data_IF_502822689629
#
_entry.id   IF_502822689629
#
_cell.length_a   1.000
_cell.length_b   1.000
_cell.length_c   1.000
_cell.angle_alpha   90.00
_cell.angle_beta   90.00
_cell.angle_gamma   90.00
#
_symmetry.space_group_name_H-M   'P 1'
#
loop_
_entity.id
_entity.type
_entity.pdbx_description
1 polymer ?
#
# COMPACT_ATOMS: atom_id res chain seq x y z
N UNK A 1 -53.36 38.41 26.33
CA UNK A 1 -53.85 38.76 25.18
C UNK A 1 -52.89 37.65 24.02
N UNK A 2 -53.66 36.83 23.55
CA UNK A 2 -52.89 35.76 22.03
C UNK A 2 -51.58 34.84 22.38
N UNK A 3 -51.65 33.94 22.35
CA UNK A 3 -51.00 32.82 21.91
C UNK A 3 -50.24 33.04 20.71
N UNK A 4 -48.90 32.40 20.16
CA UNK A 4 -48.64 31.20 19.42
C UNK A 4 -47.45 30.81 19.56
N UNK A 5 -48.01 29.51 19.81
CA UNK A 5 -46.91 28.29 19.47
C UNK A 5 -46.81 28.07 18.07
N UNK A 6 -45.24 27.62 17.21
CA UNK A 6 -45.25 27.05 16.13
C UNK A 6 -43.80 26.67 16.12
N UNK A 7 -42.87 25.61 16.47
CA UNK A 7 -43.26 24.02 16.07
C UNK A 7 -41.92 23.50 16.33
N UNK A 8 -41.68 22.45 17.07
CA UNK A 8 -40.51 21.56 17.18
C UNK A 8 -40.74 20.60 15.70
N UNK A 9 -39.89 20.03 14.99
CA UNK A 9 -39.69 18.77 14.13
C UNK A 9 -38.28 18.84 13.74
N UNK A 10 -37.76 17.63 13.26
CA UNK A 10 -36.60 16.93 14.01
C UNK A 10 -35.00 17.08 13.33
N UNK A 11 -34.40 16.67 13.92
CA UNK A 11 -33.03 16.67 13.30
C UNK A 11 -33.15 15.64 12.04
N UNK A 12 -33.18 15.99 10.56
CA UNK A 12 -33.07 14.92 9.74
C UNK A 12 -31.80 14.26 9.67
N UNK A 13 -31.86 13.24 10.55
CA UNK A 13 -30.52 12.53 10.03
C UNK A 13 -30.29 11.22 8.77
N UNK A 14 -30.31 12.05 7.87
CA UNK A 14 -30.62 11.17 6.10
C UNK A 14 -29.70 10.76 5.70
N UNK A 15 -28.87 9.78 5.96
CA UNK A 15 -28.37 9.27 4.97
C UNK A 15 -26.62 9.46 4.65
N UNK A 16 -25.93 9.17 5.88
CA UNK A 16 -24.69 8.70 5.65
C UNK A 16 -24.51 7.35 6.20
N UNK A 17 -25.53 6.05 5.61
CA UNK A 17 -25.23 5.54 5.81
C UNK A 17 -23.27 5.08 4.27
N UNK A 18 -22.53 5.00 5.34
CA UNK A 18 -21.43 4.50 4.52
C UNK A 18 -21.49 3.26 4.13
N UNK A 19 -21.66 3.42 3.07
CA UNK A 19 -22.26 1.89 2.18
C UNK A 19 -20.37 1.45 2.65
N UNK A 20 -20.19 0.62 3.59
CA UNK A 20 -18.84 -0.42 3.02
C UNK A 20 -19.35 -1.14 2.30
N UNK A 21 -18.94 -0.42 0.84
CA UNK A 21 -18.23 -0.94 -0.74
C UNK A 21 -17.79 -2.29 -0.17
N UNK A 22 -18.46 -3.21 -0.18
CA UNK A 22 -18.10 -4.56 -0.27
C UNK A 22 -16.71 -4.43 -0.78
N UNK A 23 -15.71 -4.48 -0.04
CA UNK A 23 -14.17 -4.77 -0.91
C UNK A 23 -13.99 -6.65 -0.95
N UNK A 24 -15.51 -7.08 -2.15
CA UNK A 24 -15.16 -7.93 -2.96
C UNK A 24 -14.78 -7.19 -4.26
N UNK A 25 -13.96 -6.31 -4.44
CA UNK A 25 -12.98 -6.48 -5.23
C UNK A 25 -12.65 -7.63 -6.09
N UNK A 26 -12.38 -8.24 -7.31
CA UNK A 26 -12.23 -8.95 -7.65
C UNK A 26 -10.70 -9.49 -7.33
N UNK A 27 -10.27 -10.21 -6.52
CA UNK A 27 -8.34 -10.50 -6.44
C UNK A 27 -8.08 -9.72 -7.33
N UNK A 28 -7.26 -8.70 -7.79
CA UNK A 28 -6.79 -8.35 -8.74
C UNK A 28 -5.55 -9.51 -8.87
N UNK A 29 -5.19 -10.08 -10.25
CA UNK A 29 -4.11 -10.86 -10.44
C UNK A 29 -3.32 -10.48 -10.92
N UNK A 30 -2.99 -10.80 -9.21
CA UNK A 30 -1.48 -10.06 -8.75
C UNK A 30 -0.56 -10.80 -9.52
N UNK A 31 0.18 -10.38 -10.83
CA UNK A 31 1.58 -10.55 -11.59
C UNK A 31 2.74 -11.42 -10.79
N UNK A 32 2.61 -12.53 -10.93
CA UNK A 32 3.51 -13.54 -10.10
C UNK A 32 4.39 -12.79 -10.01
N UNK A 33 5.21 -12.47 -10.34
CA UNK A 33 6.39 -11.54 -10.10
C UNK A 33 6.70 -10.70 -9.06
N UNK A 34 5.36 -10.03 -8.62
CA UNK A 34 5.25 -9.21 -7.46
C UNK A 34 4.92 -10.35 -6.19
N UNK A 35 4.48 -11.29 -6.30
CA UNK A 35 4.18 -12.31 -5.24
C UNK A 35 4.58 -12.13 -3.28
N UNK A 36 5.79 -11.76 -4.23
CA UNK A 36 7.07 -12.31 -2.83
C UNK A 36 7.49 -10.60 -2.67
N UNK A 37 6.21 -9.59 -3.12
CA UNK A 37 6.25 -8.38 -2.31
C UNK A 37 4.74 -8.22 -1.74
N UNK A 38 3.83 -8.31 -2.51
CA UNK A 38 2.33 -8.13 -2.25
C UNK A 38 1.72 -8.72 -1.34
N UNK A 39 2.31 -10.59 -1.50
CA UNK A 39 1.73 -11.62 -0.78
C UNK A 39 2.00 -11.79 1.05
N UNK A 40 3.08 -11.01 1.10
CA UNK A 40 3.97 -10.98 2.63
C UNK A 40 3.01 -9.56 3.46
N UNK A 41 2.69 -8.67 2.42
CA UNK A 41 2.27 -7.57 2.56
C UNK A 41 0.34 -7.61 2.95
N UNK A 42 -0.52 -8.12 1.97
CA UNK A 42 -1.26 -8.92 2.19
C UNK A 42 -1.52 -9.56 3.51
N UNK A 43 -0.71 -10.61 4.02
CA UNK A 43 -0.57 -11.31 4.95
C UNK A 43 -0.45 -10.43 6.35
N UNK A 44 0.09 -9.68 6.57
CA UNK A 44 0.51 -8.62 7.15
C UNK A 44 -0.46 -8.09 7.79
N UNK A 45 -1.03 -7.46 6.53
CA UNK A 45 -2.45 -6.72 6.73
C UNK A 45 -3.63 -7.52 7.37
N UNK A 46 -3.79 -8.79 6.96
CA UNK A 46 -4.88 -9.60 7.22
C UNK A 46 -4.41 -9.86 9.24
N UNK A 47 -3.13 -9.96 9.32
CA UNK A 47 -2.16 -10.59 10.93
C UNK A 47 -3.03 -9.74 11.60
N UNK A 48 -2.80 -8.41 11.44
CA UNK A 48 -2.85 -6.80 11.99
C UNK A 48 -4.55 -6.57 12.14
N UNK A 49 -5.16 -6.99 10.79
CA UNK A 49 -6.55 -6.91 11.13
C UNK A 49 -6.87 -7.56 12.21
N UNK A 50 -6.60 -8.95 12.70
CA UNK A 50 -6.76 -10.28 13.25
C UNK A 50 -6.34 -9.62 15.02
N UNK A 51 -5.19 -9.21 14.77
CA UNK A 51 -4.28 -8.95 16.42
C UNK A 51 -3.33 -7.33 16.37
N UNK A 52 -4.31 -6.60 16.80
CA UNK A 52 -3.81 -5.12 16.68
C UNK A 52 -2.18 -5.14 17.46
N UNK A 53 -2.09 -5.71 18.49
CA UNK A 53 -1.02 -5.65 19.12
C UNK A 53 0.46 -6.58 18.67
N UNK A 54 0.00 -7.20 17.82
CA UNK A 54 1.00 -8.12 16.77
C UNK A 54 1.95 -7.21 16.18
N UNK A 55 3.55 -7.79 17.09
CA UNK A 55 4.74 -7.00 16.02
C UNK A 55 4.83 -7.30 15.08
N UNK A 56 4.99 -7.12 13.66
CA UNK A 56 5.44 -7.09 12.37
C UNK A 56 7.07 -6.84 11.77
N UNK A 57 7.85 -6.55 13.26
CA UNK A 57 9.13 -5.55 12.40
C UNK A 57 10.11 -6.94 12.10
N UNK A 58 10.04 -8.37 12.33
CA UNK A 58 11.19 -9.28 11.72
C UNK A 58 10.17 -9.21 10.39
N UNK A 59 8.97 -9.63 10.35
CA UNK A 59 8.22 -10.02 9.18
C UNK A 59 8.36 -8.47 7.83
N UNK A 60 8.39 -7.48 8.71
CA UNK A 60 8.71 -6.39 7.57
C UNK A 60 10.13 -6.61 7.35
N UNK A 61 11.07 -6.82 8.21
CA UNK A 61 12.64 -6.73 7.81
C UNK A 61 12.60 -7.74 6.62
N UNK A 62 12.10 -8.80 6.86
CA UNK A 62 12.21 -10.18 5.83
C UNK A 62 11.54 -9.56 4.23
N UNK A 63 10.88 -8.67 4.36
CA UNK A 63 9.93 -8.44 3.60
C UNK A 63 10.85 -7.11 2.21
N UNK A 64 11.91 -5.99 3.31
CA UNK A 64 12.65 -5.52 3.24
C UNK A 64 13.81 -6.29 2.16
N UNK A 65 14.59 -7.09 2.75
CA UNK A 65 15.49 -8.03 1.71
C UNK A 65 14.96 -8.59 0.38
N UNK A 66 14.04 -8.86 0.43
CA UNK A 66 13.11 -9.15 -0.75
C UNK A 66 12.60 -8.12 -1.90
N UNK A 67 12.50 -6.52 -1.53
CA UNK A 67 12.33 -5.48 -1.79
C UNK A 67 13.89 -4.95 -2.72
N UNK A 68 14.57 -5.18 -1.15
CA UNK A 68 15.85 -4.76 -2.34
C UNK A 68 16.65 -5.73 -3.27
N UNK A 69 16.96 -6.54 -3.17
CA UNK A 69 17.14 -7.62 -3.93
C UNK A 69 16.07 -7.63 -5.35
N UNK A 70 14.54 -7.28 -5.35
CA UNK A 70 13.84 -6.97 -6.58
C UNK A 70 14.26 -5.65 -7.39
N UNK A 71 14.58 -4.84 -6.34
CA UNK A 71 14.86 -3.27 -6.92
C UNK A 71 16.06 -3.47 -7.35
N UNK A 72 17.05 -4.04 -6.80
CA UNK A 72 18.42 -4.24 -7.13
C UNK A 72 18.68 -5.21 -9.00
N UNK A 73 17.99 -6.10 -8.76
CA UNK A 73 17.61 -6.31 -10.15
C UNK A 73 17.46 -5.70 -11.29
N UNK A 74 16.36 -4.93 -11.09
CA UNK A 74 15.52 -4.12 -11.86
C UNK A 74 16.39 -2.97 -12.28
N UNK A 75 16.99 -2.15 -11.15
CA UNK A 75 17.35 -1.19 -11.07
C UNK A 75 18.84 -1.69 -12.42
N UNK A 76 19.40 -2.62 -12.31
CA UNK A 76 20.59 -3.31 -13.19
C UNK A 76 20.32 -3.89 -14.15
N UNK A 77 18.76 -3.83 -14.69
CA UNK A 77 18.42 -4.20 -15.79
C UNK A 77 17.94 -3.20 -16.43
N UNK A 78 17.02 -2.38 -16.02
CA UNK A 78 16.93 -0.91 -16.87
C UNK A 78 18.57 -0.07 -17.47
N UNK A 79 19.49 -0.14 -16.39
CA UNK A 79 20.71 0.16 -16.78
C UNK A 79 21.32 -0.76 -18.06
N UNK A 80 21.34 -1.72 -18.02
CA UNK A 80 21.48 -2.78 -18.74
C UNK A 80 20.90 -2.67 -20.61
N UNK A 81 19.64 -2.30 -20.21
CA UNK A 81 18.71 -1.90 -21.93
C UNK A 81 18.76 -0.31 -21.93
N UNK A 82 19.52 0.64 -21.44
CA UNK A 82 19.42 1.47 -21.11
C UNK A 82 18.14 2.24 -21.60
N UNK A 83 16.96 2.07 -20.38
CA UNK A 83 15.73 2.45 -20.06
C UNK A 83 16.07 3.94 -20.07
N UNK A 84 14.85 4.76 -20.75
CA UNK A 84 15.47 6.09 -20.61
C UNK A 84 14.75 6.67 -19.27
N UNK A 85 13.87 6.02 -18.78
CA UNK A 85 13.29 6.95 -17.25
C UNK A 85 14.00 6.17 -16.23
N UNK A 86 14.72 5.14 -16.02
CA UNK A 86 15.65 4.62 -15.63
C UNK A 86 15.99 5.22 -14.00
N UNK A 87 16.28 6.33 -14.62
CA UNK A 87 16.91 7.69 -13.40
C UNK A 87 15.71 7.73 -12.36
N UNK A 88 14.40 8.24 -13.03
CA UNK A 88 13.06 8.42 -12.22
C UNK A 88 12.50 7.09 -11.68
N UNK A 89 12.19 5.84 -12.12
CA UNK A 89 11.81 4.81 -11.48
C UNK A 89 12.69 4.40 -10.66
N UNK A 90 14.09 4.69 -10.45
CA UNK A 90 15.32 3.65 -9.53
C UNK A 90 14.59 5.66 -8.16
N UNK A 91 13.93 6.47 -7.97
CA UNK A 91 13.67 7.39 -7.18
C UNK A 91 12.79 6.94 -6.55
N UNK A 92 11.90 6.09 -7.50
CA UNK A 92 10.48 5.77 -7.05
C UNK A 92 10.26 4.90 -6.49
N UNK A 93 11.42 3.77 -6.58
CA UNK A 93 12.28 2.78 -5.45
C UNK A 93 12.96 2.75 -4.15
N UNK A 94 13.48 3.72 -4.31
CA UNK A 94 14.24 4.52 -3.16
C UNK A 94 13.06 4.58 -1.94
N UNK A 95 12.22 5.63 -2.59
CA UNK A 95 10.92 6.31 -1.78
C UNK A 95 10.25 4.71 -1.11
N UNK A 96 9.74 3.57 -2.40
CA UNK A 96 9.21 2.73 -1.71
C UNK A 96 10.24 1.77 -0.74
N UNK A 97 11.13 1.93 -0.74
CA UNK A 97 11.76 1.25 0.35
C UNK A 97 12.31 1.88 1.36
N UNK A 98 11.92 3.05 1.47
CA UNK A 98 12.37 3.69 2.51
C UNK A 98 11.19 4.63 3.78
N UNK A 99 10.37 4.08 3.37
CA UNK A 99 8.97 4.21 3.36
C UNK A 99 8.46 2.56 4.31
N UNK A 100 8.79 1.70 3.82
CA UNK A 100 8.66 0.27 4.40
C UNK A 100 9.94 0.28 5.26
N UNK A 101 10.90 0.61 5.53
CA UNK A 101 11.70 1.16 6.33
C UNK A 101 11.66 1.36 7.48
N UNK A 102 11.23 2.47 7.41
CA UNK A 102 10.87 3.51 8.40
C UNK A 102 9.34 2.89 9.27
N UNK A 103 8.58 2.02 8.38
CA UNK A 103 7.49 1.60 8.74
C UNK A 103 7.68 -0.10 10.36
N UNK A 104 8.93 -0.52 9.18
CA UNK A 104 9.50 -1.56 10.04
C UNK A 104 10.40 -1.36 11.55
N UNK A 105 11.16 -0.09 11.47
CA UNK A 105 11.69 0.37 12.42
C UNK A 105 10.42 0.79 13.46
N UNK A 106 9.20 1.92 13.04
CA UNK A 106 8.66 2.05 13.79
C UNK A 106 7.87 0.82 14.97
N UNK A 107 7.56 -0.59 14.29
CA UNK A 107 7.17 -1.44 14.61
C UNK A 107 8.50 -2.58 16.29
N UNK A 108 9.64 -2.41 15.57
CA UNK A 108 10.82 -2.70 16.06
C UNK A 108 10.82 -1.96 17.40
N UNK A 109 10.82 -0.61 17.14
CA UNK A 109 10.41 0.14 19.08
C UNK A 109 8.78 0.30 18.91
N UNK A 110 8.28 -0.44 19.43
CA UNK A 110 6.88 -0.26 19.36
C UNK A 110 6.00 1.12 19.63
N UNK A 111 6.27 1.96 18.52
CA UNK A 111 5.67 2.86 18.77
C UNK A 111 4.40 2.77 17.90
N UNK A 112 3.40 3.70 17.96
CA UNK A 112 2.25 3.34 17.44
C UNK A 112 2.07 3.22 15.79
N UNK A 113 1.91 2.43 15.10
CA UNK A 113 1.29 2.26 13.96
C UNK A 113 0.01 1.79 13.56
N UNK A 114 -0.76 2.50 12.68
CA UNK A 114 -1.87 2.68 12.50
C UNK A 114 -1.74 1.51 11.26
N UNK A 115 -2.73 0.66 11.12
CA UNK A 115 -3.41 -0.47 9.97
C UNK A 115 -3.44 0.28 8.89
N UNK A 116 -3.86 1.34 8.52
CA UNK A 116 -3.76 2.82 7.84
C UNK A 116 -2.31 2.35 7.06
N UNK A 117 -1.28 2.75 7.55
CA UNK A 117 -0.11 2.81 6.93
C UNK A 117 0.06 1.48 6.39
N UNK A 118 0.37 0.59 6.50
CA UNK A 118 0.31 -0.77 5.89
C UNK A 118 -0.08 -1.08 4.71
N UNK A 119 -1.34 -0.48 4.76
CA UNK A 119 -2.63 -0.83 4.19
C UNK A 119 -2.03 0.29 2.83
N UNK A 120 -1.15 1.37 3.42
CA UNK A 120 -1.13 2.87 2.28
C UNK A 120 0.66 2.46 1.54
N UNK A 121 1.32 1.75 2.18
CA UNK A 121 2.48 0.82 1.64
C UNK A 121 2.08 -0.16 0.47
N UNK A 122 0.84 -0.74 0.69
CA UNK A 122 0.74 -2.26 -0.26
C UNK A 122 0.00 -1.16 -1.45
N UNK A 123 -0.54 -0.36 -1.04
CA UNK A 123 -1.56 0.72 -2.33
C UNK A 123 -0.27 1.37 -2.88
N UNK A 124 0.92 1.87 -2.72
CA UNK A 124 1.97 2.37 -3.55
C UNK A 124 2.73 1.51 -4.58
N UNK A 125 3.12 0.38 -3.46
CA UNK A 125 3.77 -1.11 -4.44
C UNK A 125 2.31 -1.09 -5.63
N UNK A 126 1.17 -1.19 -5.18
CA UNK A 126 0.37 -1.65 -6.25
C UNK A 126 0.64 -0.41 -7.52
N UNK A 127 0.13 0.86 -7.14
CA UNK A 127 0.58 1.91 -8.08
C UNK A 127 1.80 1.75 -8.77
N UNK A 128 2.83 1.78 -8.17
CA UNK A 128 4.32 1.37 -8.62
C UNK A 128 4.16 0.51 -9.83
N UNK A 129 3.95 -0.78 -9.15
CA UNK A 129 3.71 -1.91 -10.50
C UNK A 129 2.91 -1.48 -12.12
N UNK A 130 1.82 -1.12 -11.64
CA UNK A 130 1.03 -0.55 -12.48
C UNK A 130 1.20 0.50 -13.65
N UNK A 131 2.20 1.48 -12.97
CA UNK A 131 2.44 2.68 -13.56
C UNK A 131 4.50 2.90 -14.20
N UNK A 132 5.10 1.96 -13.43
CA UNK A 132 6.45 2.18 -13.40
C UNK A 132 7.05 1.32 -14.16
N UNK A 133 6.15 0.04 -13.55
CA UNK A 133 7.35 -1.27 -14.40
C UNK A 133 6.49 -1.66 -15.40
N UNK A 134 4.77 -1.59 -15.28
CA UNK A 134 4.86 -1.67 -17.25
C UNK A 134 4.71 -0.69 -18.47
N UNK A 135 4.96 0.23 -17.52
CA UNK A 135 5.96 0.92 -18.76
C UNK A 135 7.31 0.71 -18.87
N UNK A 136 8.29 0.20 -17.93
CA UNK A 136 9.19 -0.90 -18.64
C UNK A 136 9.55 -1.95 -19.04
N UNK A 137 8.56 -2.63 -18.86
CA UNK A 137 7.76 -4.12 -19.57
C UNK A 137 7.11 -3.40 -20.94
N UNK A 138 6.08 -2.79 -20.91
CA UNK A 138 6.41 -2.11 -22.74
C UNK A 138 7.55 -2.21 -23.62
N UNK A 139 8.61 -1.19 -22.90
CA UNK A 139 9.86 -0.67 -23.70
C UNK A 139 10.78 -2.17 -23.91
N UNK A 140 10.53 -3.09 -23.13
CA UNK A 140 11.18 -4.59 -23.33
C UNK A 140 10.35 -5.25 -24.42
N UNK A 141 9.43 -5.22 -24.65
CA UNK A 141 8.53 -5.46 -25.97
C UNK A 141 8.72 -4.67 -27.21
N UNK A 142 9.27 -3.81 -27.14
CA UNK A 142 9.57 -2.67 -28.39
C UNK A 142 10.97 -3.07 -28.99
#
# INVERSE_FOLDING_TARGET
>A
MQLHTYGQYPPSWHGMVIEQQRLTERKPTCDSRYQNIIGPLDTMIELLRKKPDVNLARELDRLLDTIMEHIGLENSYMEMVAFPQAARHRLDHQILWVDTAGLAHRFDKRLDVLYGELVSIRVRWMDHISVHDRAFEAYLVC
#
